data_IF_944130638661
#
_entry.id   IF_944130638661
#
_cell.length_a   1.000
_cell.length_b   1.000
_cell.length_c   1.000
_cell.angle_alpha   90.00
_cell.angle_beta   90.00
_cell.angle_gamma   90.00
#
_symmetry.space_group_name_H-M   'P 1'
#
loop_
_entity.id
_entity.type
_entity.pdbx_description
1 polymer ?
#
# COMPACT_ATOMS: atom_id res chain seq x y z
N UNK A 1 -0.34 14.04 -3.08
CA UNK A 1 -1.39 13.47 -2.98
C UNK A 1 -1.30 12.44 -2.36
N UNK A 2 -1.91 12.33 -0.69
CA UNK A 2 -1.34 10.64 0.31
C UNK A 2 -2.33 9.99 -0.14
N UNK A 3 -1.64 8.99 0.12
CA UNK A 3 -2.54 7.96 0.19
C UNK A 3 -4.18 7.83 1.66
N UNK A 4 -3.66 8.30 2.28
CA UNK A 4 -5.10 8.77 3.24
C UNK A 4 -5.73 9.79 2.49
N UNK A 5 -5.67 10.25 2.04
CA UNK A 5 -6.83 11.20 0.80
C UNK A 5 -7.12 10.55 -0.10
N UNK A 6 -6.69 9.88 -0.92
CA UNK A 6 -7.21 8.58 -1.34
C UNK A 6 -8.25 7.56 -0.75
N UNK A 7 -8.14 7.07 0.24
CA UNK A 7 -8.72 6.23 1.23
C UNK A 7 -10.10 6.72 1.87
N UNK A 8 -9.78 8.50 1.82
CA UNK A 8 -11.38 9.09 2.52
C UNK A 8 -11.61 9.57 1.21
N UNK A 9 -11.28 9.73 0.12
CA UNK A 9 -12.21 9.70 -1.07
C UNK A 9 -12.70 8.76 -1.36
N UNK A 10 -12.32 7.21 -1.36
CA UNK A 10 -13.10 6.15 -1.55
C UNK A 10 -14.03 5.89 -0.68
N UNK A 11 -13.52 5.93 0.76
CA UNK A 11 -14.61 6.04 2.18
C UNK A 11 -16.06 6.80 1.47
N UNK A 12 -16.05 8.18 0.83
CA UNK A 12 -16.66 8.61 0.83
C UNK A 12 -17.44 8.06 -0.87
N UNK A 13 -16.72 7.76 -1.35
CA UNK A 13 -17.77 6.95 -2.32
C UNK A 13 -18.42 6.13 -2.26
N UNK A 14 -17.53 5.00 -1.18
CA UNK A 14 -18.69 4.11 -0.88
C UNK A 14 -20.14 4.70 0.44
N UNK A 15 -20.22 5.72 0.99
CA UNK A 15 -20.79 6.03 1.34
C UNK A 15 -22.13 6.53 0.57
N UNK A 16 -21.82 7.71 -0.78
CA UNK A 16 -22.52 8.00 -1.72
C UNK A 16 -23.61 6.62 -2.28
N UNK A 17 -22.72 5.73 -2.49
CA UNK A 17 -23.56 4.32 -3.13
C UNK A 17 -24.64 3.44 -2.37
N UNK A 18 -24.02 3.93 -1.07
CA UNK A 18 -24.57 3.33 0.37
C UNK A 18 -26.28 4.11 0.60
N UNK A 19 -26.47 5.40 0.14
CA UNK A 19 -27.15 6.40 0.27
C UNK A 19 -26.90 6.33 1.94
N UNK A 20 -25.94 6.01 3.02
CA UNK A 20 -25.52 6.52 4.40
C UNK A 20 -24.80 7.64 4.51
N UNK A 21 -25.60 8.30 5.72
CA UNK A 21 -24.75 9.29 6.37
C UNK A 21 -23.65 9.19 7.53
N UNK A 22 -22.40 8.34 7.27
CA UNK A 22 -21.54 7.79 8.66
C UNK A 22 -21.67 9.00 9.73
N UNK A 23 -21.38 8.38 10.79
CA UNK A 23 -20.67 9.48 11.97
C UNK A 23 -18.86 9.49 11.51
N UNK A 24 -18.40 10.39 12.21
CA UNK A 24 -17.12 10.97 12.00
C UNK A 24 -16.06 9.58 12.32
N UNK A 25 -16.41 9.17 13.19
CA UNK A 25 -15.84 8.05 13.66
C UNK A 25 -16.20 6.63 12.42
N UNK A 26 -17.34 6.85 12.37
CA UNK A 26 -17.65 5.48 10.88
C UNK A 26 -16.72 5.79 9.79
N UNK A 27 -16.90 7.40 9.35
CA UNK A 27 -15.78 7.48 8.34
C UNK A 27 -14.38 7.57 8.50
N UNK A 28 -14.23 8.02 9.68
CA UNK A 28 -12.39 7.48 9.97
C UNK A 28 -12.23 5.96 9.70
N UNK A 29 -12.89 5.18 10.46
CA UNK A 29 -13.07 3.53 10.34
C UNK A 29 -12.46 3.52 8.97
N UNK A 30 -13.86 3.36 8.32
CA UNK A 30 -14.00 3.10 7.15
C UNK A 30 -12.65 3.48 6.03
N UNK A 31 -12.12 4.36 5.97
CA UNK A 31 -11.30 4.93 4.97
C UNK A 31 -9.67 4.48 5.80
N UNK A 32 -9.73 4.21 7.43
CA UNK A 32 -8.45 3.42 7.57
C UNK A 32 -8.04 2.18 7.11
N UNK A 33 -9.53 1.46 7.31
CA UNK A 33 -9.84 -0.09 6.45
C UNK A 33 -9.24 -0.09 4.97
N UNK A 34 -9.50 0.96 4.45
CA UNK A 34 -9.44 1.16 3.08
C UNK A 34 -7.92 1.81 2.64
N UNK A 35 -7.35 2.04 3.58
CA UNK A 35 -5.95 2.19 3.47
C UNK A 35 -4.97 1.25 3.57
N UNK A 36 -5.25 0.46 4.70
CA UNK A 36 -4.64 -0.66 4.93
C UNK A 36 -4.86 -1.35 3.89
N UNK A 37 -6.02 -1.57 3.20
CA UNK A 37 -6.09 -2.44 2.13
C UNK A 37 -5.46 -2.46 0.93
N UNK A 38 -5.18 -1.11 0.78
CA UNK A 38 -4.00 -0.86 -0.39
C UNK A 38 -3.53 -0.75 -0.15
N UNK A 39 -2.55 -0.69 0.77
CA UNK A 39 -1.13 -0.50 1.48
C UNK A 39 -1.05 -2.34 1.23
N UNK A 40 -1.61 -3.44 1.79
CA UNK A 40 -1.72 -4.51 1.88
C UNK A 40 -1.51 -5.25 0.20
N UNK A 41 -1.99 -4.90 -0.53
CA UNK A 41 -2.02 -5.14 -2.19
C UNK A 41 -1.30 -4.14 -2.64
N UNK A 42 -0.45 -3.26 -1.73
CA UNK A 42 0.78 -2.79 -2.70
C UNK A 42 2.24 -3.63 -2.35
N UNK A 43 2.10 -3.87 -1.44
CA UNK A 43 3.31 -4.46 -0.68
C UNK A 43 3.15 -6.02 -1.16
N UNK A 44 1.68 -7.39 -1.45
CA UNK A 44 1.90 -8.02 -2.19
C UNK A 44 2.39 -8.21 -3.14
N UNK A 45 1.83 -7.06 -4.51
CA UNK A 45 2.16 -7.08 -5.82
C UNK A 45 3.86 -7.17 -5.99
N UNK A 46 4.07 -6.05 -4.35
CA UNK A 46 6.04 -6.03 -4.78
C UNK A 46 6.90 -6.80 -4.67
N UNK A 47 5.86 -7.79 -3.63
CA UNK A 47 6.80 -9.60 -3.45
C UNK A 47 6.07 -10.18 -4.54
N UNK A 48 5.34 -10.01 -5.43
CA UNK A 48 4.90 -10.88 -6.59
C UNK A 48 5.81 -10.19 -7.82
N UNK A 49 6.37 -8.82 -7.87
CA UNK A 49 7.42 -8.49 -8.98
C UNK A 49 8.81 -9.13 -8.15
N UNK A 50 8.86 -9.15 -6.71
CA UNK A 50 10.33 -9.82 -6.74
C UNK A 50 10.41 -11.09 -7.18
N UNK A 51 9.45 -11.64 -6.79
CA UNK A 51 9.34 -13.54 -7.58
C UNK A 51 9.46 -13.44 -8.89
N UNK A 52 8.61 -12.22 -9.78
CA UNK A 52 8.81 -12.73 -11.38
C UNK A 52 9.90 -12.32 -11.58
N UNK A 53 10.77 -11.20 -10.87
CA UNK A 53 12.27 -10.54 -11.40
C UNK A 53 13.36 -11.86 -11.24
N UNK A 54 13.46 -12.14 -10.03
CA UNK A 54 14.60 -13.83 -9.77
C UNK A 54 14.23 -14.93 -10.99
N UNK A 55 12.95 -14.91 -10.81
CA UNK A 55 12.46 -15.82 -12.02
C UNK A 55 13.15 -16.21 -13.50
N UNK A 56 12.58 -14.53 -13.95
CA UNK A 56 13.53 -14.23 -15.50
C UNK A 56 14.52 -13.52 -15.47
N UNK A 57 14.93 -13.32 -13.87
CA UNK A 57 16.46 -12.84 -14.56
C UNK A 57 17.74 -13.82 -13.61
N UNK A 58 17.41 -15.58 -14.00
CA UNK A 58 18.15 -16.27 -13.40
C UNK A 58 19.49 -16.23 -13.74
N UNK A 59 20.06 -16.06 -15.08
CA UNK A 59 21.61 -15.70 -15.86
C UNK A 59 21.83 -13.99 -14.81
N UNK A 60 21.26 -13.29 -14.24
CA UNK A 60 21.71 -12.02 -13.41
C UNK A 60 20.91 -11.85 -12.05
N UNK A 61 21.23 -13.26 -11.25
CA UNK A 61 20.85 -13.31 -9.85
C UNK A 61 21.24 -12.46 -8.60
N UNK A 62 22.66 -11.74 -9.44
CA UNK A 62 23.09 -10.59 -8.36
C UNK A 62 22.48 -9.57 -8.68
N UNK A 63 21.93 -9.16 -10.07
CA UNK A 63 21.36 -7.84 -10.11
C UNK A 63 20.04 -8.15 -9.72
N UNK A 64 19.23 -9.37 -9.78
CA UNK A 64 17.73 -9.31 -9.11
C UNK A 64 18.23 -9.11 -7.46
N UNK A 65 19.08 -9.48 -6.78
CA UNK A 65 19.16 -9.46 -5.62
C UNK A 65 19.59 -8.01 -5.12
N UNK A 66 20.07 -7.47 -5.50
CA UNK A 66 20.61 -6.10 -5.52
C UNK A 66 19.51 -4.74 -5.66
N UNK A 67 18.51 -5.35 -7.08
CA UNK A 67 16.86 -4.55 -7.04
C UNK A 67 16.25 -4.81 -5.18
N UNK A 68 16.29 -6.20 -5.49
CA UNK A 68 15.06 -7.01 -4.24
C UNK A 68 15.79 -6.20 -2.89
N UNK A 69 16.99 -6.26 -3.13
CA UNK A 69 17.65 -5.35 -1.76
C UNK A 69 16.88 -3.51 -1.11
N UNK A 70 17.33 -3.02 -2.42
CA UNK A 70 16.54 -1.73 -3.15
C UNK A 70 15.29 -1.35 -2.73
N UNK A 71 14.44 -2.37 -3.01
CA UNK A 71 13.18 -2.78 -2.62
C UNK A 71 12.32 -2.52 -1.49
N UNK A 72 13.28 -3.46 -0.49
CA UNK A 72 13.38 -3.46 0.81
C UNK A 72 13.66 -2.77 1.96
N UNK A 73 14.49 -1.85 1.74
CA UNK A 73 15.06 -0.98 2.03
C UNK A 73 14.39 0.53 1.88
N UNK A 74 13.52 0.59 0.52
CA UNK A 74 12.61 1.63 0.21
C UNK A 74 11.55 1.31 1.01
N UNK A 75 10.63 -0.32 1.14
CA UNK A 75 9.57 -0.48 1.91
C UNK A 75 9.89 0.14 3.52
N UNK A 76 11.13 -0.32 3.66
CA UNK A 76 11.37 -0.01 5.27
C UNK A 76 11.26 1.45 5.72
N UNK A 77 11.72 2.33 4.58
CA UNK A 77 11.52 3.98 4.50
C UNK A 77 10.55 4.28 4.44
N UNK A 78 9.62 3.74 4.08
CA UNK A 78 8.03 3.68 3.39
C UNK A 78 7.29 3.50 5.23
N UNK A 79 7.52 2.33 5.39
CA UNK A 79 6.84 2.54 7.05
C UNK A 79 7.28 3.19 7.82
N UNK A 80 8.43 3.62 7.78
CA UNK A 80 9.00 4.20 8.91
C UNK A 80 8.66 5.76 8.94
N UNK A 81 8.45 6.43 7.90
CA UNK A 81 8.01 7.68 7.23
C UNK A 81 6.25 7.82 8.01
N UNK A 82 5.82 6.68 7.32
CA UNK A 82 4.11 6.34 7.45
C UNK A 82 4.01 6.25 8.88
N UNK A 83 5.28 5.82 9.92
CA UNK A 83 4.90 5.75 11.28
C UNK A 83 5.29 7.17 11.80
N UNK A 84 5.89 7.94 11.56
CA UNK A 84 6.47 8.78 11.80
C UNK A 84 5.41 10.54 11.89
N UNK A 85 4.57 9.52 11.00
CA UNK A 85 3.25 10.71 10.43
C UNK A 85 2.26 10.61 11.11
N UNK A 86 2.19 9.57 12.08
CA UNK A 86 1.18 9.33 12.92
C UNK A 86 1.60 9.31 14.81
#
# INVERSE_FOLDING_TARGET
MELRDRAESAARSVYEILEATPTEDQAKQVAGVLERAAIEIVLEERKRFEAVARECCSPDLDTAHKIAEQVRRDDAALIANLSALR
#
